data_IF_972921548791
#
_entry.id   IF_972921548791
#
_cell.length_a   1.000
_cell.length_b   1.000
_cell.length_c   1.000
_cell.angle_alpha   90.00
_cell.angle_beta   90.00
_cell.angle_gamma   90.00
#
_symmetry.space_group_name_H-M   'P 1'
#
loop_
_entity.id
_entity.type
_entity.pdbx_description
1 polymer ?
#
# COMPACT_ATOMS: atom_id res chain seq x y z
N UNK A 1 14.61 -7.97 50.58
CA UNK A 1 14.21 -6.98 49.99
C UNK A 1 14.70 -7.27 48.89
N UNK A 2 13.03 -7.74 47.63
CA UNK A 2 13.71 -8.01 46.28
C UNK A 2 13.23 -6.70 45.32
N UNK A 3 13.98 -5.78 45.09
CA UNK A 3 13.42 -4.55 44.69
C UNK A 3 14.33 -4.21 42.97
N UNK A 4 15.75 -5.02 42.67
CA UNK A 4 16.65 -4.15 42.09
C UNK A 4 16.94 -4.88 41.03
N UNK A 5 16.67 -6.14 40.93
CA UNK A 5 17.00 -6.78 39.55
C UNK A 5 15.49 -6.39 38.16
N UNK A 6 14.29 -6.10 39.01
CA UNK A 6 12.72 -6.15 38.28
C UNK A 6 13.24 -4.55 37.40
N UNK A 7 13.81 -3.35 37.91
CA UNK A 7 13.29 -2.39 37.15
C UNK A 7 14.44 -2.64 35.74
N UNK A 8 15.34 -3.05 35.64
CA UNK A 8 15.83 -2.86 34.39
C UNK A 8 15.19 -4.02 33.12
N UNK A 9 14.57 -5.16 33.99
CA UNK A 9 13.33 -5.79 32.62
C UNK A 9 12.48 -4.95 32.33
N UNK A 10 11.78 -4.43 33.17
CA UNK A 10 10.94 -2.96 33.25
C UNK A 10 11.07 -2.10 32.58
N UNK A 11 12.11 -1.63 32.22
CA UNK A 11 12.59 -0.53 31.42
C UNK A 11 12.58 -0.88 29.94
N UNK A 12 13.68 -2.46 29.98
CA UNK A 12 13.98 -2.91 28.51
C UNK A 12 12.39 -3.25 27.85
N UNK A 13 11.41 -4.07 28.70
CA UNK A 13 9.96 -4.00 28.26
C UNK A 13 9.42 -2.89 27.93
N UNK A 14 9.71 -1.89 28.58
CA UNK A 14 8.63 -0.25 28.28
C UNK A 14 9.29 -0.13 26.96
N UNK A 15 10.50 -0.51 26.61
CA UNK A 15 11.37 0.98 25.34
C UNK A 15 11.12 -0.56 24.70
N UNK A 16 10.83 -1.52 24.64
CA UNK A 16 10.33 -2.32 23.33
C UNK A 16 8.94 -2.38 22.94
N UNK A 17 8.17 -1.78 24.09
CA UNK A 17 6.40 -1.77 23.50
C UNK A 17 6.57 -0.37 22.86
N UNK A 18 7.46 0.77 23.50
CA UNK A 18 7.96 1.87 22.53
C UNK A 18 7.43 1.58 21.14
N UNK A 19 8.85 1.07 21.12
CA UNK A 19 9.68 1.10 19.63
C UNK A 19 7.96 0.25 18.53
N UNK A 20 7.56 -1.00 18.95
CA UNK A 20 6.65 -1.89 18.23
C UNK A 20 5.44 -0.62 18.16
N UNK A 21 4.77 -0.04 19.10
CA UNK A 21 4.06 1.08 18.74
C UNK A 21 4.13 2.10 17.46
N UNK A 22 5.39 2.54 17.84
CA UNK A 22 6.08 3.36 16.66
C UNK A 22 6.05 2.56 15.54
N UNK A 23 6.18 1.16 15.81
CA UNK A 23 6.32 0.48 13.86
C UNK A 23 4.80 0.21 13.62
N UNK A 24 3.78 0.09 14.05
CA UNK A 24 2.63 -0.14 13.88
C UNK A 24 2.16 1.10 12.96
N UNK A 25 2.55 2.54 13.63
CA UNK A 25 1.57 3.45 13.26
C UNK A 25 2.38 3.62 12.58
N UNK A 26 3.74 4.19 11.97
CA UNK A 26 4.76 3.66 10.63
C UNK A 26 4.34 2.68 9.43
N UNK A 27 3.73 1.60 9.94
CA UNK A 27 3.34 0.96 8.87
C UNK A 27 2.07 1.75 8.67
N UNK A 28 0.81 1.36 9.13
CA UNK A 28 0.00 2.12 9.30
C UNK A 28 0.04 2.94 8.56
N UNK A 29 0.44 4.12 8.55
CA UNK A 29 0.39 5.52 7.76
C UNK A 29 1.27 5.21 6.54
N UNK A 30 2.32 3.94 6.32
CA UNK A 30 3.11 3.74 5.38
C UNK A 30 1.14 3.05 4.31
N UNK A 31 0.92 2.06 4.80
CA UNK A 31 -0.12 1.13 4.06
C UNK A 31 -1.63 1.22 4.21
N UNK A 32 -2.04 2.45 4.87
CA UNK A 32 -2.89 3.48 4.91
C UNK A 32 -4.27 2.34 5.62
N UNK A 33 -4.21 1.27 5.30
CA UNK A 33 -5.07 0.00 6.05
C UNK A 33 -4.30 -1.41 5.41
N UNK A 34 -4.41 -2.06 7.58
CA UNK A 34 -4.21 -3.39 7.45
C UNK A 34 -4.82 -4.32 8.39
N UNK A 35 -4.64 -5.65 7.93
CA UNK A 35 -5.44 -6.46 9.08
C UNK A 35 -4.56 -6.65 9.92
N UNK A 36 -4.90 -7.38 11.39
CA UNK A 36 -4.14 -7.79 12.51
C UNK A 36 -3.13 -8.96 12.01
N UNK A 37 -3.54 -9.30 10.84
CA UNK A 37 -2.69 -10.73 10.65
C UNK A 37 -1.27 -10.28 9.26
N UNK A 38 -1.93 -9.43 8.65
CA UNK A 38 -0.94 -8.32 7.55
C UNK A 38 -0.04 -7.80 8.89
N UNK A 39 -0.60 -7.22 9.48
CA UNK A 39 0.46 -6.56 10.35
C UNK A 39 1.44 -7.29 11.21
N UNK A 40 1.16 -8.69 11.96
CA UNK A 40 1.72 -9.57 12.47
C UNK A 40 3.14 -9.56 11.17
N UNK A 41 2.51 -10.20 10.03
CA UNK A 41 3.59 -10.80 9.10
C UNK A 41 4.46 -9.76 8.62
N UNK A 42 4.16 -8.53 8.70
CA UNK A 42 4.98 -7.24 8.46
C UNK A 42 6.61 -6.93 9.45
N UNK A 43 5.54 -7.53 10.92
CA UNK A 43 6.57 -7.12 12.36
C UNK A 43 6.78 -8.09 12.65
N UNK A 44 7.51 -9.30 12.44
CA UNK A 44 8.14 -10.92 12.53
C UNK A 44 8.84 -10.79 13.42
N UNK A 45 9.47 -9.79 13.85
CA UNK A 45 10.06 -9.46 14.88
C UNK A 45 9.82 -9.74 16.37
N UNK A 46 8.49 -9.86 16.32
CA UNK A 46 7.53 -9.62 17.66
C UNK A 46 6.82 -11.49 17.79
N UNK A 47 7.51 -11.85 18.96
CA UNK A 47 7.24 -13.19 19.14
C UNK A 47 5.65 -14.44 19.49
N UNK A 48 5.02 -13.45 19.49
CA UNK A 48 3.35 -13.71 19.53
C UNK A 48 2.33 -12.94 18.94
N UNK A 49 1.41 -13.51 17.94
CA UNK A 49 0.38 -13.33 17.33
C UNK A 49 -0.62 -12.40 18.56
N UNK A 50 -0.51 -12.36 19.81
CA UNK A 50 -1.19 -12.28 21.04
C UNK A 50 -0.49 -11.07 21.64
N UNK A 51 0.57 -10.08 20.96
CA UNK A 51 1.49 -9.07 21.12
C UNK A 51 0.82 -7.98 20.73
N UNK A 52 0.60 -8.51 19.17
CA UNK A 52 0.47 -7.11 18.00
C UNK A 52 -1.37 -7.39 18.17
N UNK A 53 -2.18 -7.94 18.75
CA UNK A 53 -3.10 -7.63 19.09
C UNK A 53 -3.56 -6.89 20.47
N UNK A 54 -2.62 -7.14 21.46
CA UNK A 54 -2.48 -5.87 22.52
C UNK A 54 -2.40 -4.51 22.62
N UNK A 55 -1.09 -4.85 21.23
CA UNK A 55 -0.50 -3.40 21.09
C UNK A 55 -1.99 -2.32 20.61
N UNK A 56 -2.33 -3.01 19.66
CA UNK A 56 -3.42 -2.41 18.61
C UNK A 56 -4.75 -1.95 19.46
N UNK A 57 -4.82 -2.98 20.46
CA UNK A 57 -5.98 -2.64 21.64
C UNK A 57 -5.48 -1.16 22.37
N UNK A 58 -4.14 -1.20 23.34
CA UNK A 58 -3.67 -0.32 23.83
C UNK A 58 -3.24 1.27 23.03
N UNK A 59 -2.87 1.26 21.46
CA UNK A 59 -2.70 1.92 20.87
C UNK A 59 -4.36 2.96 20.67
N UNK A 60 -5.67 2.23 20.71
CA UNK A 60 -6.29 2.24 20.15
C UNK A 60 -7.42 3.05 21.38
N UNK A 61 -6.77 2.44 23.12
CA UNK A 61 -7.25 2.74 24.10
C UNK A 61 -6.81 3.86 24.87
N UNK A 62 -5.45 4.17 24.56
CA UNK A 62 -4.19 5.23 24.70
C UNK A 62 -4.62 6.26 23.83
N UNK A 63 -4.30 6.26 22.47
CA UNK A 63 -4.32 7.47 21.44
C UNK A 63 -5.75 6.81 20.49
N UNK A 64 -6.75 7.10 20.44
CA UNK A 64 -8.06 6.80 19.52
C UNK A 64 -7.70 8.03 18.68
N UNK A 65 -7.35 9.59 18.74
CA UNK A 65 -6.94 10.04 17.67
C UNK A 65 -5.64 9.80 16.90
N UNK A 66 -5.07 8.98 16.87
CA UNK A 66 -3.67 7.85 15.79
C UNK A 66 -4.39 7.23 15.31
N UNK A 67 -5.47 5.86 15.95
CA UNK A 67 -5.36 4.79 15.16
C UNK A 67 -6.77 4.14 15.01
N UNK A 68 -7.32 4.06 14.09
CA UNK A 68 -8.67 3.64 13.79
C UNK A 68 -8.88 2.14 13.57
N UNK A 69 -10.32 1.70 13.75
CA UNK A 69 -10.73 0.25 14.10
C UNK A 69 -12.33 0.10 13.48
N UNK A 70 -12.16 -0.61 11.99
CA UNK A 70 -13.54 -0.55 11.39
C UNK A 70 -13.83 -2.39 11.23
N UNK A 71 -14.61 -2.88 11.68
CA UNK A 71 -15.18 -4.36 11.39
C UNK A 71 -16.19 -4.70 10.40
N UNK A 72 -16.01 -5.34 9.60
CA UNK A 72 -16.91 -6.42 8.50
C UNK A 72 -16.15 -7.36 8.23
N UNK A 73 -17.48 -8.10 7.81
CA UNK A 73 -16.88 -9.98 7.65
C UNK A 73 -16.09 -10.10 8.89
N UNK A 74 -16.67 -10.65 9.97
CA UNK A 74 -15.77 -10.70 11.17
C UNK A 74 -13.89 -10.72 10.90
N UNK A 75 -13.85 -9.43 10.27
CA UNK A 75 -12.05 -9.20 10.25
C UNK A 75 -12.05 -8.02 10.72
N UNK A 76 -11.22 -7.21 11.35
CA UNK A 76 -10.76 -5.83 12.08
C UNK A 76 -9.57 -5.63 10.65
N UNK A 77 -10.23 -4.37 10.23
CA UNK A 77 -9.05 -3.62 9.75
C UNK A 77 -8.30 -1.95 10.32
N UNK A 78 -7.68 -2.17 10.24
CA UNK A 78 -6.77 -0.97 11.62
C UNK A 78 -6.34 0.00 10.13
N UNK A 79 -5.99 1.43 10.30
CA UNK A 79 -6.06 2.47 9.82
C UNK A 79 -5.25 4.07 10.39
N UNK A 80 -4.50 4.01 10.28
CA UNK A 80 -4.04 5.35 10.81
C UNK A 80 -5.24 6.51 10.72
N UNK A 81 -5.11 7.39 11.18
CA UNK A 81 -6.71 8.17 11.72
C UNK A 81 -6.31 9.07 11.03
N UNK A 82 -6.92 10.20 10.49
CA UNK A 82 -6.39 11.58 9.99
C UNK A 82 -5.58 12.48 10.83
N UNK A 83 -5.63 12.70 11.93
CA UNK A 83 -5.23 13.41 12.88
C UNK A 83 -3.96 12.81 13.06
N UNK A 84 -3.65 11.58 13.21
CA UNK A 84 -2.05 10.93 13.25
C UNK A 84 -1.40 11.11 11.93
N UNK A 85 -2.27 11.22 10.95
CA UNK A 85 -1.53 11.44 9.47
C UNK A 85 -1.07 12.92 9.61
N UNK A 86 -1.81 13.49 9.86
CA UNK A 86 -1.53 14.69 9.70
C UNK A 86 -0.18 15.62 11.03
N UNK A 87 -0.09 14.83 12.44
CA UNK A 87 0.45 15.04 12.89
C UNK A 87 1.96 14.56 12.38
N UNK A 88 1.86 12.89 11.79
CA UNK A 88 3.29 12.58 11.14
C UNK A 88 3.43 13.51 9.97
N UNK A 89 2.67 14.13 9.67
CA UNK A 89 3.28 14.64 7.94
C UNK A 89 4.02 15.99 8.84
N UNK A 90 3.48 16.86 9.76
CA UNK A 90 4.03 17.76 10.41
C UNK A 90 5.05 17.59 11.06
N UNK A 91 5.73 16.64 11.72
CA UNK A 91 6.83 16.03 12.37
C UNK A 91 7.81 15.63 11.15
N UNK A 92 7.56 15.31 9.95
CA UNK A 92 8.28 14.73 9.06
C UNK A 92 8.74 13.58 8.81
N UNK A 93 8.16 12.85 9.73
CA UNK A 93 7.93 11.18 9.83
C UNK A 93 7.24 10.42 8.48
N UNK A 94 6.63 11.61 7.82
CA UNK A 94 5.83 10.90 6.73
C UNK A 94 5.74 12.48 5.60
N UNK A 95 6.16 11.51 4.60
CA UNK A 95 5.48 12.17 2.93
C UNK A 95 4.55 13.42 2.92
N UNK A 96 4.66 14.05 3.01
CA UNK A 96 3.23 14.98 2.35
C UNK A 96 2.84 14.05 1.23
N UNK A 97 1.32 13.16 1.81
CA UNK A 97 0.25 12.25 0.59
C UNK A 97 -0.77 13.02 0.28
N UNK A 98 -0.85 14.09 -0.53
CA UNK A 98 -1.51 15.09 -0.95
C UNK A 98 -2.65 14.55 -1.84
N UNK A 99 -3.81 14.46 -1.68
CA UNK A 99 -5.05 13.66 -2.40
C UNK A 99 -5.03 12.06 -2.13
N UNK A 100 -4.23 11.89 -1.21
CA UNK A 100 -4.58 9.83 -1.07
C UNK A 100 -6.23 9.70 -0.02
N UNK A 101 -6.69 8.99 -0.33
CA UNK A 101 -7.85 8.63 0.46
C UNK A 101 -7.34 8.51 1.74
N UNK A 102 -7.80 8.63 3.00
CA UNK A 102 -7.67 8.56 4.21
C UNK A 102 -7.96 6.82 4.58
N UNK A 103 -7.01 6.14 5.44
CA UNK A 103 -7.09 4.59 5.56
C UNK A 103 -8.49 4.47 6.23
N UNK A 104 -9.50 5.52 7.27
CA UNK A 104 -10.81 5.67 7.28
C UNK A 104 -11.64 5.02 6.12
N UNK A 105 -11.69 6.32 5.09
CA UNK A 105 -12.29 6.34 4.02
C UNK A 105 -12.52 4.63 3.53
N UNK A 106 -11.16 4.11 2.88
CA UNK A 106 -10.86 3.28 2.00
C UNK A 106 -11.66 1.76 3.17
N UNK A 107 -11.46 2.11 4.42
CA UNK A 107 -12.03 0.76 5.25
C UNK A 107 -13.53 1.56 5.27
N UNK A 108 -13.70 2.50 5.49
CA UNK A 108 -15.29 2.78 4.82
C UNK A 108 -16.47 2.00 3.98
N UNK A 109 -14.88 2.21 2.59
CA UNK A 109 -15.38 2.10 1.33
C UNK A 109 -15.92 0.99 0.89
N UNK A 110 -17.04 0.83 -0.01
CA UNK A 110 -17.22 -0.20 -0.68
C UNK A 110 -16.56 -1.68 -0.87
N UNK A 111 -16.62 -2.93 -1.04
CA UNK A 111 -16.11 -4.09 -1.11
C UNK A 111 -14.54 -3.80 -2.13
N UNK A 112 -14.79 -3.42 -2.98
CA UNK A 112 -13.91 -3.31 -3.98
C UNK A 112 -12.32 -2.43 -3.87
N UNK A 113 -12.83 -1.52 -3.30
CA UNK A 113 -11.46 -0.51 -3.11
C UNK A 113 -10.38 -0.89 -1.63
N UNK A 114 -11.25 -1.27 -0.65
CA UNK A 114 -10.62 -1.91 0.70
C UNK A 114 -10.16 -3.10 0.26
N UNK A 115 -10.71 -3.96 -0.59
CA UNK A 115 -10.61 -5.48 -1.21
C UNK A 115 -8.68 -5.54 -1.90
N UNK A 116 -9.01 -4.37 -3.18
CA UNK A 116 -7.76 -3.43 -3.67
C UNK A 116 -6.22 -3.11 -2.87
N UNK A 117 -6.77 -2.15 -1.62
CA UNK A 117 -5.86 -1.61 -0.68
C UNK A 117 -5.17 -2.59 0.31
N UNK A 118 -6.34 -4.25 0.46
CA UNK A 118 -5.69 -5.03 1.22
C UNK A 118 -5.03 -6.21 -0.10
N UNK A 119 -5.00 -6.21 -0.92
CA UNK A 119 -4.32 -7.25 -2.02
C UNK A 119 -2.77 -6.41 -2.35
N UNK A 120 -2.64 -5.28 -2.21
CA UNK A 120 -1.70 -4.31 -1.89
C UNK A 120 -0.46 -4.80 -0.69
N UNK A 121 -0.99 -4.97 0.28
CA UNK A 121 -0.21 -5.37 1.79
C UNK A 121 -0.31 -6.33 1.17
N UNK A 122 -0.95 -7.14 0.83
CA UNK A 122 -0.15 -8.79 0.52
C UNK A 122 1.26 -8.90 -0.23
N UNK A 123 0.72 -7.87 -1.25
CA UNK A 123 2.05 -8.07 -2.22
C UNK A 123 3.65 -7.10 -1.70
N UNK A 124 3.61 -6.19 -0.17
CA UNK A 124 4.44 -5.81 0.25
C UNK A 124 4.87 -6.92 1.08
N UNK A 125 3.51 -7.69 1.85
CA UNK A 125 4.49 -8.56 2.61
C UNK A 125 4.85 -9.93 1.82
N UNK A 126 4.51 -10.58 0.49
CA UNK A 126 5.43 -10.87 0.06
C UNK A 126 6.47 -10.69 -0.51
N UNK A 127 6.98 -9.68 -0.89
CA UNK A 127 8.08 -8.77 -1.45
C UNK A 127 8.96 -8.76 0.34
N UNK A 128 8.32 -8.17 1.37
CA UNK A 128 9.33 -8.28 2.62
C UNK A 128 9.51 -9.44 2.58
N UNK A 129 8.84 -10.95 2.36
CA UNK A 129 9.29 -11.98 3.11
C UNK A 129 10.23 -12.88 2.06
N UNK A 130 10.02 -12.42 1.03
CA UNK A 130 11.15 -12.84 -0.20
C UNK A 130 12.34 -11.82 -0.31
N UNK A 131 12.56 -10.85 0.89
CA UNK A 131 13.80 -9.99 1.04
C UNK A 131 14.01 -9.00 -0.43
N UNK A 132 12.56 -8.88 -1.11
CA UNK A 132 13.32 -8.17 -2.35
C UNK A 132 12.92 -6.16 -2.00
N UNK A 133 12.64 -6.26 -1.13
CA UNK A 133 11.87 -5.32 -0.66
C UNK A 133 11.69 -4.66 0.92
N UNK A 134 12.11 -3.80 1.28
CA UNK A 134 11.43 -3.59 3.09
C UNK A 134 10.02 -3.29 3.14
N UNK A 135 8.98 -3.06 3.88
CA UNK A 135 7.96 -2.98 4.12
C UNK A 135 7.69 -1.12 3.73
N UNK A 136 8.92 -0.69 4.48
CA UNK A 136 9.24 0.58 5.00
C UNK A 136 9.78 1.54 3.72
N UNK A 137 10.01 0.45 2.46
CA UNK A 137 11.05 1.49 1.11
C UNK A 137 9.60 1.13 0.03
N UNK A 138 8.15 1.24 0.94
CA UNK A 138 7.10 0.80 -0.21
C UNK A 138 6.48 2.20 -0.56
N UNK A 139 6.35 3.02 -1.47
CA UNK A 139 5.06 4.20 -0.84
C UNK A 139 4.24 4.16 -1.96
N UNK A 140 2.80 4.28 -1.32
CA UNK A 140 1.58 4.38 -2.01
C UNK A 140 1.55 5.66 -3.64
N UNK A 141 1.21 5.06 -4.35
CA UNK A 141 1.19 6.48 -5.66
C UNK A 141 0.22 7.27 -5.21
N UNK A 142 0.46 8.33 -6.64
CA UNK A 142 -0.97 9.61 -6.42
C UNK A 142 -1.13 9.41 -8.01
N UNK A 143 -1.67 10.64 -8.45
CA UNK A 143 -2.13 10.69 -9.50
C UNK A 143 -0.97 11.89 -10.40
N UNK A 144 -0.21 10.92 -11.16
CA UNK A 144 0.56 11.97 -12.28
C UNK A 144 -0.17 12.29 -13.51
N UNK A 145 -0.17 13.53 -13.68
CA UNK A 145 -0.90 14.09 -15.04
C UNK A 145 0.03 13.49 -16.16
N UNK A 146 -0.31 13.24 -17.45
CA UNK A 146 0.25 12.89 -18.32
C UNK A 146 -0.39 13.20 -20.02
N UNK A 147 -0.24 12.85 -21.11
CA UNK A 147 -1.16 14.04 -22.37
C UNK A 147 -1.78 12.70 -22.47
N UNK A 148 -2.15 11.48 -21.90
CA UNK A 148 -2.77 10.04 -22.56
C UNK A 148 -3.88 10.39 -20.90
N UNK A 149 -3.65 11.29 -20.21
CA UNK A 149 -4.87 11.48 -19.48
C UNK A 149 -4.08 11.09 -17.94
N UNK A 150 -4.54 11.57 -16.81
CA UNK A 150 -3.55 10.93 -15.46
C UNK A 150 -3.61 9.45 -15.34
N UNK A 151 -2.22 9.00 -14.93
CA UNK A 151 -1.86 7.74 -14.25
C UNK A 151 -1.87 7.71 -13.03
N UNK A 152 -1.85 6.84 -12.77
CA UNK A 152 -2.11 6.57 -11.53
C UNK A 152 -1.59 5.04 -10.67
N UNK A 153 -0.04 5.26 -10.03
CA UNK A 153 0.35 4.05 -10.02
C UNK A 153 -0.38 3.09 -8.49
N UNK A 154 -0.60 1.85 -8.19
CA UNK A 154 -0.51 2.01 -7.07
C UNK A 154 0.69 1.70 -5.72
N UNK A 155 1.38 1.58 -6.18
CA UNK A 155 2.74 2.14 -5.64
C UNK A 155 3.99 1.98 -6.28
N UNK A 156 4.80 2.84 -5.87
CA UNK A 156 6.23 2.57 -5.73
C UNK A 156 6.76 1.72 -4.93
N UNK A 157 7.89 0.87 -5.57
CA UNK A 157 8.71 0.07 -3.87
C UNK A 157 10.37 0.29 -4.38
N UNK A 158 11.18 0.71 -3.66
CA UNK A 158 12.67 0.63 -3.09
C UNK A 158 13.03 -0.79 -3.26
N UNK A 159 13.87 -1.36 -3.90
CA UNK A 159 14.07 -2.90 -4.35
C UNK A 159 15.36 -2.71 -3.46
N UNK A 160 15.72 -4.02 -3.11
CA UNK A 160 17.10 -4.21 -2.19
C UNK A 160 18.32 -4.19 -3.24
N UNK A 161 18.11 -4.07 -4.40
CA UNK A 161 19.47 -4.00 -5.25
C UNK A 161 19.60 -2.49 -5.61
N UNK A 162 18.80 -1.67 -4.84
CA UNK A 162 18.67 -0.47 -5.04
C UNK A 162 17.86 0.43 -5.93
N UNK A 163 17.39 -0.60 -6.92
CA UNK A 163 16.66 0.01 -7.96
C UNK A 163 14.88 0.44 -7.34
N UNK A 164 14.21 1.19 -8.00
CA UNK A 164 13.00 1.36 -7.84
C UNK A 164 12.10 0.39 -9.15
N UNK A 165 10.81 0.37 -8.65
CA UNK A 165 9.75 -0.29 -9.84
C UNK A 165 8.25 0.09 -9.12
N UNK A 166 7.61 0.85 -10.21
CA UNK A 166 6.50 0.63 -10.03
C UNK A 166 5.54 -0.35 -10.15
N UNK A 167 4.17 -0.75 -9.10
CA UNK A 167 3.88 -1.96 -8.93
C UNK A 167 2.46 -1.35 -8.84
N UNK A 168 1.11 -2.54 -9.68
CA UNK A 168 0.13 -2.59 -9.87
C UNK A 168 -0.87 -3.68 -9.74
N UNK A 169 -1.62 -3.46 -8.78
CA UNK A 169 -2.23 -4.93 -8.61
C UNK A 169 -3.22 -4.86 -8.97
N UNK A 170 -3.32 -5.81 -10.21
CA UNK A 170 -4.69 -6.31 -10.64
C UNK A 170 -5.26 -7.58 -9.91
N UNK A 171 -6.69 -7.17 -9.80
CA UNK A 171 -7.57 -8.38 -8.97
C UNK A 171 -8.63 -8.80 -10.57
N UNK A 172 -8.85 -7.68 -11.14
CA UNK A 172 -10.00 -8.05 -11.96
C UNK A 172 -10.30 -7.08 -13.34
N UNK A 173 -9.08 -6.34 -13.63
CA UNK A 173 -8.21 -5.70 -14.68
C UNK A 173 -8.35 -6.14 -16.14
N UNK A 174 -9.68 -5.61 -16.79
CA UNK A 174 -9.86 -6.14 -18.34
C UNK A 174 -8.71 -5.93 -19.22
N UNK A 175 -8.43 -6.65 -20.52
CA UNK A 175 -7.51 -5.66 -21.13
C UNK A 175 -7.31 -4.90 -22.10
N UNK A 176 -8.68 -4.11 -22.23
CA UNK A 176 -8.61 -2.86 -22.59
C UNK A 176 -8.39 -1.72 -21.47
N UNK A 177 -8.74 -2.23 -20.34
CA UNK A 177 -7.73 -1.30 -19.42
C UNK A 177 -6.56 -1.18 -19.03
N UNK A 178 -5.99 -2.07 -19.54
CA UNK A 178 -4.40 -2.73 -19.32
C UNK A 178 -3.98 -1.82 -20.40
N UNK A 179 -4.38 -1.89 -21.58
CA UNK A 179 -3.89 -1.47 -22.75
C UNK A 179 -3.84 0.40 -22.67
N UNK A 180 -4.69 0.63 -21.77
CA UNK A 180 -5.04 1.68 -21.63
C UNK A 180 -4.18 2.62 -20.55
N UNK A 181 -3.87 1.73 -19.62
CA UNK A 181 -2.54 1.66 -18.10
C UNK A 181 -1.61 2.20 -18.79
N UNK A 182 -0.74 0.75 -19.78
CA UNK A 182 0.82 0.66 -20.56
C UNK A 182 0.70 2.06 -21.79
N UNK A 183 -0.42 2.55 -22.00
CA UNK A 183 -0.17 3.99 -23.10
C UNK A 183 0.14 5.09 -22.28
N UNK A 184 -0.57 5.01 -20.88
CA UNK A 184 -0.48 6.35 -19.72
C UNK A 184 1.20 5.88 -18.97
N UNK A 185 1.58 5.22 -18.85
CA UNK A 185 3.04 4.72 -18.78
C UNK A 185 3.88 5.18 -19.70
N UNK A 186 3.46 4.53 -20.66
CA UNK A 186 4.20 5.53 -22.23
C UNK A 186 4.15 6.66 -22.39
N UNK A 187 3.26 7.17 -22.15
CA UNK A 187 3.11 8.77 -22.24
C UNK A 187 3.90 9.06 -20.71
N UNK A 188 3.86 8.76 -19.86
CA UNK A 188 4.49 9.40 -18.26
C UNK A 188 5.76 9.32 -18.72
N UNK A 189 6.62 7.84 -19.16
CA UNK A 189 8.37 7.94 -19.57
C UNK A 189 8.34 8.82 -20.36
N UNK A 190 7.85 9.37 -21.52
CA UNK A 190 8.11 10.44 -22.45
C UNK A 190 8.47 11.38 -21.67
N UNK A 191 9.44 12.52 -22.41
CA UNK A 191 9.46 13.23 -21.96
C UNK A 191 8.21 14.83 -21.92
N UNK A 192 7.93 15.55 -21.97
CA UNK A 192 6.87 16.44 -22.21
C UNK A 192 7.85 17.27 -23.14
N UNK A 193 6.18 17.50 -23.97
CA UNK A 193 6.53 17.84 -25.56
C UNK A 193 7.61 19.39 -25.20
N UNK A 194 8.79 19.61 -25.72
CA UNK A 194 9.46 21.16 -25.48
C UNK A 194 8.53 21.90 -26.00
N UNK A 195 7.59 22.83 -24.93
CA UNK A 195 6.91 24.06 -25.08
C UNK A 195 8.07 25.16 -24.52
N UNK A 196 7.63 26.36 -24.91
CA UNK A 196 8.86 27.33 -24.80
C UNK A 196 9.17 27.70 -23.13
N UNK A 197 10.53 27.25 -23.41
CA UNK A 197 11.09 26.85 -21.71
C UNK A 197 12.77 26.74 -22.09
N UNK A 198 13.18 27.90 -21.09
CA UNK A 198 14.62 28.26 -20.99
C UNK A 198 15.29 26.98 -21.64
N UNK A 199 16.61 27.17 -22.59
CA UNK A 199 17.04 26.36 -23.55
C UNK A 199 18.06 26.15 -23.09
N UNK A 200 18.27 26.80 -21.76
CA UNK A 200 19.51 26.27 -20.61
C UNK A 200 19.74 24.96 -19.80
N UNK A 201 18.42 24.54 -20.42
CA UNK A 201 18.08 22.74 -19.17
C UNK A 201 17.41 22.28 -19.96
N UNK A 202 18.01 21.17 -20.33
CA UNK A 202 17.39 19.68 -20.77
C UNK A 202 16.36 19.40 -19.75
N UNK A 203 14.65 19.40 -20.78
CA UNK A 203 13.20 19.05 -20.14
C UNK A 203 13.44 17.81 -19.97
N UNK A 204 13.12 17.79 -18.38
CA UNK A 204 12.91 16.37 -17.59
C UNK A 204 11.46 16.17 -17.75
N UNK A 205 11.31 14.80 -17.22
CA UNK A 205 10.03 14.54 -17.25
C UNK A 205 9.85 14.16 -15.53
N UNK A 206 8.19 14.43 -15.42
CA UNK A 206 8.04 14.58 -13.82
C UNK A 206 8.72 13.09 -13.05
N UNK A 207 8.92 11.80 -13.82
CA UNK A 207 9.27 11.15 -12.92
C UNK A 207 11.15 11.22 -12.81
N UNK A 208 11.78 11.99 -13.65
CA UNK A 208 13.01 12.06 -13.37
C UNK A 208 13.25 12.80 -11.98
N UNK A 209 12.47 13.61 -12.03
CA UNK A 209 12.25 14.60 -10.96
C UNK A 209 12.12 14.01 -10.00
N UNK A 210 11.01 12.72 -9.70
CA UNK A 210 10.69 12.31 -8.39
C UNK A 210 11.32 10.90 -8.38
N UNK A 211 11.95 10.05 -9.34
CA UNK A 211 12.21 8.82 -8.75
C UNK A 211 13.78 8.50 -9.33
N UNK A 212 14.44 9.62 -10.48
CA UNK A 212 15.71 9.30 -10.46
C UNK A 212 17.07 9.55 -9.77
N UNK A 213 16.55 9.58 -8.77
CA UNK A 213 17.40 10.44 -7.44
C UNK A 213 18.38 11.45 -7.97
N UNK A 214 20.05 11.35 -7.13
CA UNK A 214 21.16 12.09 -7.83
C UNK A 214 21.57 12.01 -9.45
N UNK A 215 20.81 10.98 -9.94
CA UNK A 215 21.61 9.82 -11.02
C UNK A 215 20.83 10.70 -12.33
N UNK A 216 21.19 11.60 -13.39
CA UNK A 216 20.32 11.45 -14.44
C UNK A 216 20.23 10.50 -15.30
N UNK A 217 21.03 9.29 -15.16
CA UNK A 217 21.54 8.42 -15.97
C UNK A 217 20.37 7.13 -15.77
N UNK A 218 19.14 7.27 -14.75
CA UNK A 218 18.87 6.02 -14.64
C UNK A 218 17.64 5.86 -15.70
N UNK A 219 17.62 4.50 -15.61
CA UNK A 219 16.27 4.38 -16.66
C UNK A 219 14.80 4.04 -16.05
N UNK A 220 13.85 4.90 -16.66
CA UNK A 220 12.78 4.50 -16.10
C UNK A 220 12.13 2.98 -15.25
N UNK A 221 11.91 3.17 -13.94
CA UNK A 221 11.68 2.57 -13.59
C UNK A 221 10.81 1.12 -13.67
N UNK A 222 10.99 -0.06 -14.13
CA UNK A 222 9.76 -1.17 -14.68
C UNK A 222 8.56 -0.81 -13.85
N UNK A 223 7.73 -1.34 -14.85
CA UNK A 223 6.34 -1.81 -13.93
C UNK A 223 5.73 -3.11 -13.79
N UNK A 224 5.88 -3.54 -12.60
CA UNK A 224 5.32 -4.71 -12.06
C UNK A 224 3.90 -4.83 -11.95
N UNK A 225 3.37 -6.14 -12.84
CA UNK A 225 1.79 -6.00 -12.64
C UNK A 225 1.75 -7.65 -11.90
N UNK A 226 0.93 -7.39 -10.17
CA UNK A 226 1.02 -8.30 -9.46
C UNK A 226 -0.51 -9.22 -9.49
N UNK A 227 -0.75 -10.29 -10.19
CA UNK A 227 -2.16 -10.53 -10.28
C UNK A 227 -2.60 -10.92 -8.78
N UNK A 228 -3.37 -10.07 -8.23
CA UNK A 228 -3.92 -10.66 -6.68
C UNK A 228 -4.86 -11.25 -6.80
N UNK A 229 -5.54 -12.56 -6.69
CA UNK A 229 -6.65 -13.81 -6.23
C UNK A 229 -7.70 -12.85 -6.04
N UNK A 230 -8.99 -12.07 -6.95
CA UNK A 230 -9.77 -11.99 -6.87
C UNK A 230 -10.91 -13.02 -6.06
N UNK A 231 -11.35 -12.88 -4.88
CA UNK A 231 -12.60 -13.30 -4.78
C UNK A 231 -13.14 -14.05 -5.68
N UNK A 232 -13.09 -14.81 -6.31
CA UNK A 232 -14.09 -15.21 -7.01
C UNK A 232 -15.81 -15.34 -7.01
N UNK A 233 -16.52 -14.70 -7.53
CA UNK A 233 -17.95 -15.28 -7.41
C UNK A 233 -18.00 -16.43 -8.15
N UNK A 234 -18.40 -17.37 -7.26
CA UNK A 234 -18.53 -18.48 -7.46
C UNK A 234 -18.64 -18.88 -9.06
N UNK A 235 -17.92 -19.64 -9.82
CA UNK A 235 -17.82 -19.42 -11.07
C UNK A 235 -18.80 -20.71 -11.31
N UNK A 236 -20.12 -20.34 -12.53
CA UNK A 236 -20.74 -21.50 -12.78
C UNK A 236 -19.39 -22.62 -13.19
N UNK A 237 -19.88 -23.57 -12.51
CA UNK A 237 -18.71 -24.99 -12.67
C UNK A 237 -17.79 -25.13 -14.26
N UNK A 238 -18.75 -24.89 -15.12
CA UNK A 238 -18.34 -24.39 -16.18
C UNK A 238 -18.74 -23.00 -17.69
N UNK A 239 -18.31 -22.97 -18.11
CA UNK A 239 -18.82 -22.27 -19.15
C UNK A 239 -20.13 -22.85 -19.93
N UNK A 240 -19.60 -24.16 -20.27
CA UNK A 240 -20.73 -25.41 -20.77
C UNK A 240 -21.68 -25.85 -19.69
N UNK A 241 -21.83 -25.11 -18.06
CA UNK A 241 -23.64 -25.39 -17.42
C UNK A 241 -23.85 -24.10 -17.51
N UNK A 242 -23.37 -22.78 -17.55
CA UNK A 242 -24.09 -21.55 -18.01
C UNK A 242 -24.44 -21.37 -19.54
N UNK A 243 -24.10 -22.35 -20.36
CA UNK A 243 -24.14 -22.35 -21.86
C UNK A 243 -25.54 -23.44 -21.58
N UNK A 244 -25.52 -24.55 -20.79
CA UNK A 244 -27.05 -25.33 -20.81
C UNK A 244 -28.52 -24.67 -19.98
N UNK A 245 -27.67 -23.90 -19.23
CA UNK A 245 -29.04 -23.43 -18.05
C UNK A 245 -29.63 -22.22 -19.39
N UNK A 246 -28.78 -21.53 -20.19
CA UNK A 246 -29.15 -20.31 -20.83
C UNK A 246 -30.41 -21.56 -22.12
N UNK A 247 -29.69 -22.49 -22.49
CA UNK A 247 -30.48 -23.20 -23.38
C UNK A 247 -31.85 -24.34 -22.89
N UNK A 248 -31.93 -24.06 -21.81
CA UNK A 248 -32.61 -24.72 -20.91
C UNK A 248 -34.09 -23.32 -20.72
N UNK A 249 -33.48 -21.83 -20.59
CA UNK A 249 -34.89 -21.11 -20.07
C UNK A 249 -35.07 -20.34 -21.72
N UNK A 250 -35.02 -21.06 -22.63
CA UNK A 250 -35.44 -20.52 -24.00
C UNK A 250 -36.08 -21.51 -24.69
N UNK A 251 -36.79 -22.52 -24.05
CA UNK A 251 -37.25 -23.67 -24.22
C UNK A 251 -38.75 -23.56 -23.25
N UNK A 252 -38.84 -22.91 -22.06
CA UNK A 252 -39.77 -22.41 -21.30
C UNK A 252 -40.28 -21.22 -21.72
#
# INVERSE_FOLDING_TARGET
MPGEASRPRKAVAAKAGAEIRGEVLLTLAQLRLATRRQLKALLPRQQDTGHVRRVLRNLRDESPALVGRTNRAQQSYWYFAPAGLAEAAASGELAPTAGRATGKRVAASRTRLREHDLALVDTVIAFHQAKMADHADWQLEVAHPTPAGNLVPDAVVLLADGSSAFVEIDRTMSSARLVVKLERYDAYRKPPPSGRGNAARAPRSHWQETYAGPSMDRPFPPVLFVFAPALRRAAPATSEAAFHERAQRARA
#
